data_IF_103469896223
#
_entry.id   IF_103469896223
#
_cell.length_a   1.000
_cell.length_b   1.000
_cell.length_c   1.000
_cell.angle_alpha   90.00
_cell.angle_beta   90.00
_cell.angle_gamma   90.00
#
_symmetry.space_group_name_H-M   'P 1'
#
loop_
_entity.id
_entity.type
_entity.pdbx_description
1 polymer ?
#
# COMPACT_ATOMS: atom_id res chain seq x y z
N UNK A 1 48.62 -14.67 -14.19
CA UNK A 1 48.79 -13.56 -14.34
C UNK A 1 48.12 -12.43 -15.19
N UNK A 2 48.23 -12.07 -16.36
CA UNK A 2 47.39 -11.46 -17.42
C UNK A 2 46.33 -12.05 -17.03
N UNK A 3 45.34 -12.73 -17.02
CA UNK A 3 44.04 -12.26 -16.93
C UNK A 3 43.66 -12.11 -15.90
N UNK A 4 44.06 -12.52 -14.39
CA UNK A 4 43.82 -11.81 -13.03
C UNK A 4 43.26 -10.06 -13.19
N UNK A 5 44.42 -9.53 -13.99
CA UNK A 5 44.46 -7.93 -14.22
C UNK A 5 43.33 -7.39 -14.96
N UNK A 6 43.08 -7.93 -15.41
CA UNK A 6 41.81 -7.37 -17.06
C UNK A 6 40.98 -7.51 -15.83
N UNK A 7 39.92 -8.74 -15.21
CA UNK A 7 39.37 -8.67 -14.71
C UNK A 7 39.34 -7.63 -13.83
N UNK A 8 40.36 -7.72 -13.20
CA UNK A 8 40.23 -5.96 -11.87
C UNK A 8 40.58 -4.93 -12.70
N UNK A 9 40.88 -4.59 -13.66
CA UNK A 9 40.68 -3.34 -15.11
C UNK A 9 38.91 -3.10 -14.92
N UNK A 10 38.36 -3.84 -15.15
CA UNK A 10 37.07 -3.96 -16.04
C UNK A 10 36.35 -3.65 -14.67
N UNK A 11 36.00 -4.29 -13.79
CA UNK A 11 35.21 -3.96 -12.79
C UNK A 11 36.02 -2.36 -12.17
N UNK A 12 37.25 -2.34 -12.02
CA UNK A 12 37.68 -0.65 -11.38
C UNK A 12 36.65 0.23 -12.19
N UNK A 13 36.35 0.00 -14.04
CA UNK A 13 36.02 0.43 -15.06
C UNK A 13 34.50 0.88 -14.57
N UNK A 14 33.62 -0.45 -14.13
CA UNK A 14 32.32 -0.72 -13.72
C UNK A 14 32.26 0.41 -12.87
N UNK A 15 32.80 0.71 -11.76
CA UNK A 15 33.16 1.35 -10.37
C UNK A 15 33.01 2.41 -11.15
N UNK A 16 33.55 3.01 -11.76
CA UNK A 16 33.94 4.35 -12.12
C UNK A 16 32.56 5.00 -13.41
N UNK A 17 32.17 4.10 -13.95
CA UNK A 17 31.30 4.35 -14.54
C UNK A 17 29.72 4.42 -14.26
N UNK A 18 29.48 3.70 -13.01
CA UNK A 18 28.72 3.73 -12.63
C UNK A 18 28.54 5.24 -11.29
N UNK A 19 30.20 5.55 -11.00
CA UNK A 19 30.16 6.74 -10.42
C UNK A 19 29.60 8.25 -11.50
N UNK A 20 30.37 7.85 -12.25
CA UNK A 20 30.07 9.26 -13.30
C UNK A 20 28.41 9.09 -13.71
N UNK A 21 27.93 8.09 -13.88
CA UNK A 21 26.56 7.89 -13.99
C UNK A 21 25.29 8.41 -13.22
N UNK A 22 26.07 8.40 -11.62
CA UNK A 22 25.32 8.75 -10.85
C UNK A 22 25.66 10.52 -10.38
N UNK A 23 26.76 11.07 -11.12
CA UNK A 23 26.75 12.36 -10.51
C UNK A 23 26.34 13.06 -12.26
N UNK A 24 26.04 12.36 -13.48
CA UNK A 24 25.28 12.64 -14.45
C UNK A 24 23.77 12.88 -14.04
N UNK A 25 23.54 12.17 -13.21
CA UNK A 25 22.00 11.25 -13.24
C UNK A 25 21.54 13.35 -11.66
N UNK A 26 22.45 13.12 -10.86
CA UNK A 26 22.45 13.70 -9.91
C UNK A 26 22.41 15.42 -10.60
N UNK A 27 23.38 15.78 -11.81
CA UNK A 27 23.29 17.00 -12.78
C UNK A 27 21.96 17.11 -13.29
N UNK A 28 21.34 15.86 -13.84
CA UNK A 28 19.92 15.93 -14.57
C UNK A 28 18.65 16.42 -13.62
N UNK A 29 18.94 15.89 -12.70
CA UNK A 29 17.97 15.57 -11.30
C UNK A 29 18.09 17.36 -11.08
N UNK A 30 19.17 18.05 -10.62
CA UNK A 30 18.94 19.84 -10.68
C UNK A 30 18.82 19.91 -11.85
N UNK A 31 18.53 20.11 -12.88
CA UNK A 31 18.44 21.01 -14.25
C UNK A 31 16.90 20.50 -14.18
N UNK A 32 15.99 19.51 -13.86
CA UNK A 32 15.08 19.42 -13.82
C UNK A 32 14.18 19.70 -12.35
N UNK A 33 14.45 20.87 -11.40
CA UNK A 33 14.18 21.01 -10.29
C UNK A 33 13.93 19.76 -9.48
N UNK A 34 14.09 18.44 -9.50
CA UNK A 34 13.96 17.25 -8.98
C UNK A 34 14.84 17.41 -7.74
N UNK A 35 13.76 17.40 -6.26
CA UNK A 35 14.27 17.77 -4.80
C UNK A 35 15.19 15.93 -4.44
N UNK A 36 16.66 16.12 -4.63
CA UNK A 36 17.42 14.87 -4.48
C UNK A 36 17.61 15.10 -2.92
N UNK A 37 17.39 15.86 -1.79
CA UNK A 37 17.86 15.78 -0.29
C UNK A 37 16.09 15.70 0.39
N UNK A 38 16.18 15.20 1.23
CA UNK A 38 15.14 15.37 2.21
C UNK A 38 14.62 16.52 2.71
N UNK A 39 15.81 17.00 2.94
CA UNK A 39 15.15 19.02 3.44
C UNK A 39 14.96 19.62 1.96
N UNK A 40 15.06 19.52 0.54
CA UNK A 40 14.53 19.71 -0.77
C UNK A 40 13.06 19.15 -0.56
N UNK A 41 13.06 18.08 -1.05
CA UNK A 41 11.64 17.52 -0.72
C UNK A 41 10.65 18.07 0.29
N UNK A 42 10.57 18.25 1.80
CA UNK A 42 10.41 19.09 2.78
C UNK A 42 9.44 20.25 2.15
N UNK A 43 10.53 21.18 1.28
CA UNK A 43 10.52 22.61 1.40
C UNK A 43 9.75 22.86 -0.57
N UNK A 44 10.21 22.00 -1.37
CA UNK A 44 9.42 22.08 -2.52
C UNK A 44 7.53 20.95 -2.12
N UNK A 45 7.38 20.29 -1.66
CA UNK A 45 6.97 19.24 -1.31
C UNK A 45 6.79 18.66 -2.98
N UNK A 46 7.78 18.50 -3.72
CA UNK A 46 7.84 17.98 -5.24
C UNK A 46 7.19 16.26 -5.26
N UNK A 47 6.71 15.71 -3.92
CA UNK A 47 6.22 14.74 -3.54
C UNK A 47 4.07 14.43 -3.88
N UNK A 48 3.62 15.60 -3.80
CA UNK A 48 2.92 16.13 -3.85
C UNK A 48 2.14 16.65 -5.21
N UNK A 49 0.88 16.53 -5.64
CA UNK A 49 -0.03 16.62 -6.74
C UNK A 49 -1.27 17.00 -6.44
N UNK A 50 -2.42 18.16 -7.30
CA UNK A 50 -3.30 17.97 -7.18
C UNK A 50 -4.65 17.30 -7.76
N UNK A 51 -5.70 16.83 -6.86
CA UNK A 51 -6.53 15.93 -7.71
C UNK A 51 -7.13 16.94 -8.47
N UNK A 52 -7.72 17.84 -8.84
CA UNK A 52 -8.19 18.98 -9.52
C UNK A 52 -7.47 19.38 -10.95
N UNK A 53 -6.01 18.83 -10.65
CA UNK A 53 -5.34 18.43 -12.01
C UNK A 53 -5.51 17.55 -13.08
N UNK A 54 -5.03 18.20 -14.39
CA UNK A 54 -5.20 17.43 -15.40
C UNK A 54 -4.85 15.55 -15.34
N UNK A 55 -5.60 14.62 -15.23
CA UNK A 55 -5.57 13.35 -14.90
C UNK A 55 -4.26 12.64 -15.49
N UNK A 56 -4.07 13.29 -16.71
CA UNK A 56 -2.78 12.26 -17.46
C UNK A 56 -1.26 13.31 -16.66
N UNK A 57 -1.31 13.91 -16.26
CA UNK A 57 -0.46 14.59 -15.77
C UNK A 57 0.05 14.48 -14.19
N UNK A 58 -1.07 14.52 -13.79
CA UNK A 58 -1.51 13.94 -12.39
C UNK A 58 -1.00 12.53 -12.02
N UNK A 59 -1.80 11.79 -12.90
CA UNK A 59 -1.21 10.09 -12.92
C UNK A 59 0.71 9.87 -13.28
N UNK A 60 0.90 10.55 -14.20
CA UNK A 60 2.19 10.41 -14.44
C UNK A 60 3.18 11.15 -13.29
N UNK A 61 3.20 12.22 -13.08
CA UNK A 61 3.82 12.84 -11.57
C UNK A 61 3.64 11.75 -10.39
N UNK A 62 2.34 11.22 -10.10
CA UNK A 62 2.15 10.61 -8.88
C UNK A 62 3.37 9.15 -8.73
N UNK A 63 2.95 8.38 -10.36
CA UNK A 63 3.77 6.92 -10.65
C UNK A 63 5.19 7.25 -10.36
N UNK A 64 5.88 8.90 -10.82
CA UNK A 64 7.32 9.02 -11.06
C UNK A 64 7.62 9.29 -9.90
N UNK A 65 6.97 10.03 -8.94
CA UNK A 65 7.46 10.21 -7.36
C UNK A 65 6.97 8.98 -6.50
N UNK A 66 6.29 8.09 -6.70
CA UNK A 66 6.19 6.55 -6.39
C UNK A 66 7.79 5.70 -6.50
N UNK A 67 7.59 6.07 -7.78
CA UNK A 67 9.00 4.81 -8.30
C UNK A 67 10.19 5.69 -7.71
N UNK A 68 10.50 6.92 -7.94
CA UNK A 68 11.79 7.64 -7.14
C UNK A 68 11.73 7.77 -5.31
N UNK A 69 10.84 8.14 -4.84
CA UNK A 69 10.47 8.60 -3.28
C UNK A 69 10.32 7.23 -2.92
N UNK A 70 9.52 6.56 -3.15
CA UNK A 70 8.34 5.40 -2.71
C UNK A 70 6.80 5.80 -2.19
N UNK A 71 6.68 6.81 -2.35
CA UNK A 71 5.37 7.31 -2.18
C UNK A 71 5.02 8.42 -2.66
N UNK A 72 3.88 9.64 -3.06
CA UNK A 72 2.74 10.25 -3.10
C UNK A 72 2.18 11.16 -2.07
N UNK A 73 1.71 12.26 -2.34
CA UNK A 73 0.25 12.73 -1.60
C UNK A 73 -0.30 13.59 -3.15
N UNK A 74 -1.72 13.29 -2.54
CA UNK A 74 -2.96 13.76 -3.66
C UNK A 74 -3.77 14.52 -3.04
N UNK A 75 -3.22 16.07 -3.31
CA UNK A 75 -4.49 17.14 -1.99
C UNK A 75 -5.90 17.00 -3.07
N UNK A 76 -6.84 17.81 -2.12
CA UNK A 76 -7.96 18.15 -2.43
C UNK A 76 -9.15 16.64 -3.31
N UNK A 77 -8.46 15.93 -2.73
CA UNK A 77 -9.34 14.23 -3.08
C UNK A 77 -10.50 14.24 -2.60
N UNK A 78 -10.72 14.55 -1.30
CA UNK A 78 -12.50 14.75 -0.58
C UNK A 78 -12.36 16.74 -0.52
N UNK A 79 -13.71 16.77 -1.54
CA UNK A 79 -13.54 18.66 -1.29
C UNK A 79 -13.97 18.99 0.00
N UNK A 80 -13.61 20.24 0.45
CA UNK A 80 -13.27 20.85 1.53
C UNK A 80 -14.85 20.64 2.74
N UNK A 81 -15.75 21.33 1.70
CA UNK A 81 -17.55 21.46 2.46
C UNK A 81 -17.59 19.76 2.75
N UNK A 82 -17.13 18.89 2.61
CA UNK A 82 -17.46 17.38 3.08
C UNK A 82 -16.43 16.97 3.87
N UNK A 83 -15.20 17.11 4.10
CA UNK A 83 -14.01 17.31 5.23
C UNK A 83 -14.91 16.86 6.96
N UNK A 84 -15.79 17.71 7.00
CA UNK A 84 -16.14 17.33 8.63
C UNK A 84 -17.20 16.33 8.77
N UNK A 85 -17.96 16.34 7.37
CA UNK A 85 -19.03 15.38 8.39
C UNK A 85 -18.68 13.90 7.88
N UNK A 86 -17.39 13.20 7.05
CA UNK A 86 -16.61 12.74 6.97
C UNK A 86 -15.71 12.17 7.95
N UNK A 87 -15.22 13.41 8.37
CA UNK A 87 -14.74 13.34 9.88
C UNK A 87 -15.37 12.54 11.18
N UNK A 88 -16.86 13.04 11.60
CA UNK A 88 -17.63 12.72 12.26
C UNK A 88 -18.12 11.05 11.88
N UNK A 89 -18.36 10.91 10.95
CA UNK A 89 -18.42 9.86 10.19
C UNK A 89 -17.17 8.39 10.57
N UNK A 90 -16.03 8.86 10.76
CA UNK A 90 -15.06 8.36 10.78
C UNK A 90 -14.69 7.80 12.31
N UNK A 91 -15.00 8.79 12.91
CA UNK A 91 -14.94 9.04 14.22
C UNK A 91 -15.64 8.16 15.11
N UNK A 92 -17.03 7.97 14.27
CA UNK A 92 -18.57 7.51 14.87
C UNK A 92 -18.43 5.53 14.40
N UNK A 93 -17.55 5.66 13.42
CA UNK A 93 -17.00 4.13 12.65
C UNK A 93 -16.05 3.72 13.35
N UNK A 94 -15.11 4.36 14.18
CA UNK A 94 -13.85 4.04 15.01
C UNK A 94 -15.17 3.38 15.84
N UNK A 95 -16.08 3.81 16.74
CA UNK A 95 -16.72 3.67 18.26
C UNK A 95 -17.13 2.45 17.75
N UNK A 96 -17.97 2.13 16.96
CA UNK A 96 -18.68 1.54 16.29
C UNK A 96 -17.69 -0.20 16.02
N UNK A 97 -16.41 -0.07 15.49
CA UNK A 97 -15.82 -1.14 15.08
C UNK A 97 -14.93 -2.02 16.45
N UNK A 98 -14.75 -0.63 17.18
CA UNK A 98 -14.12 -1.15 18.78
C UNK A 98 -15.11 -1.75 19.53
N UNK A 99 -16.48 -1.22 19.32
CA UNK A 99 -17.67 -2.07 20.53
C UNK A 99 -17.65 -3.33 19.72
N UNK A 100 -17.71 -3.59 18.83
CA UNK A 100 -17.96 -4.61 18.05
C UNK A 100 -16.76 -5.15 18.59
N UNK A 101 -15.55 -5.17 18.64
CA UNK A 101 -14.26 -5.75 18.20
C UNK A 101 -14.48 -6.62 20.15
N UNK A 102 -14.70 -5.68 20.66
CA UNK A 102 -14.74 -5.70 22.10
C UNK A 102 -15.86 -6.98 22.62
N UNK A 103 -17.21 -6.55 22.25
CA UNK A 103 -18.11 -7.62 22.44
C UNK A 103 -18.04 -8.82 21.79
N UNK A 104 -17.43 -9.11 20.53
CA UNK A 104 -17.40 -10.27 20.37
C UNK A 104 -15.60 -10.93 21.10
N UNK A 105 -14.83 -10.18 21.58
CA UNK A 105 -13.63 -10.60 22.41
C UNK A 105 -14.32 -10.97 23.39
N UNK A 106 -15.36 -10.38 24.38
CA UNK A 106 -15.62 -10.59 25.73
C UNK A 106 -16.89 -12.01 25.82
N UNK A 107 -17.73 -12.50 24.60
CA UNK A 107 -18.15 -13.65 24.40
C UNK A 107 -17.31 -14.61 23.66
N UNK A 108 -15.90 -14.75 23.49
CA UNK A 108 -15.31 -15.47 22.94
C UNK A 108 -14.62 -16.19 24.26
N UNK A 109 -14.28 -15.11 24.56
CA UNK A 109 -13.89 -15.06 26.14
C UNK A 109 -14.75 -16.08 27.30
N UNK A 110 -15.84 -15.49 27.22
CA UNK A 110 -16.21 -16.28 28.00
C UNK A 110 -17.16 -17.58 27.50
N UNK A 111 -16.54 -18.25 26.53
CA UNK A 111 -16.58 -19.29 26.02
C UNK A 111 -17.86 -19.91 25.15
N UNK A 112 -18.08 -18.75 24.43
CA UNK A 112 -19.22 -18.85 23.20
C UNK A 112 -17.96 -19.22 22.07
N UNK A 113 -18.43 -20.12 20.93
CA UNK A 113 -17.61 -20.22 20.06
C UNK A 113 -18.34 -18.75 18.78
N UNK A 114 -16.88 -18.43 18.45
CA UNK A 114 -16.94 -17.54 17.58
C UNK A 114 -17.77 -18.06 15.95
N UNK A 115 -18.47 -19.02 15.92
CA UNK A 115 -18.58 -18.88 14.78
C UNK A 115 -20.42 -19.01 15.15
N UNK A 116 -20.54 -19.30 16.50
CA UNK A 116 -21.98 -19.12 16.98
C UNK A 116 -22.30 -17.78 17.35
N UNK A 117 -21.88 -16.63 17.05
CA UNK A 117 -21.98 -15.32 17.12
C UNK A 117 -22.88 -14.79 15.68
N UNK A 118 -22.35 -15.53 14.39
CA UNK A 118 -22.88 -14.75 13.25
C UNK A 118 -24.11 -15.13 12.81
N UNK A 119 -24.93 -13.71 12.86
CA UNK A 119 -26.12 -13.21 12.42
C UNK A 119 -26.63 -13.17 13.38
N UNK A 120 -26.06 -12.76 14.78
CA UNK A 120 -26.46 -12.85 15.78
C UNK A 120 -26.81 -11.22 16.46
N UNK A 121 -27.48 -10.05 16.81
CA UNK A 121 -27.65 -9.11 16.93
C UNK A 121 -26.60 -9.17 18.12
N UNK A 122 -25.83 -7.61 17.24
CA UNK A 122 -25.10 -7.08 18.53
C UNK A 122 -23.80 -7.72 18.10
N UNK A 123 -23.30 -8.45 17.17
CA UNK A 123 -22.10 -9.08 16.84
C UNK A 123 -22.03 -8.97 14.81
N UNK A 124 -21.11 -7.85 14.89
CA UNK A 124 -20.96 -7.45 13.48
C UNK A 124 -19.65 -8.47 12.54
N UNK A 125 -20.09 -9.92 12.74
CA UNK A 125 -19.31 -10.86 11.57
C UNK A 125 -19.94 -11.23 10.61
N UNK A 126 -18.95 -11.51 9.54
CA UNK A 126 -19.60 -11.89 8.25
C UNK A 126 -19.05 -13.63 8.32
N UNK A 127 -19.37 -14.55 7.46
CA UNK A 127 -19.12 -15.72 7.39
C UNK A 127 -17.54 -15.48 6.09
N UNK A 128 -16.20 -15.47 6.31
CA UNK A 128 -15.08 -15.62 5.58
C UNK A 128 -15.51 -16.09 4.12
N UNK A 129 -15.05 -15.57 2.94
CA UNK A 129 -15.25 -16.15 1.89
C UNK A 129 -14.35 -17.60 1.58
N UNK A 130 -13.44 -17.91 2.26
CA UNK A 130 -13.42 -19.22 2.24
C UNK A 130 -13.58 -20.40 3.09
N UNK A 131 -13.95 -21.51 2.39
CA UNK A 131 -14.73 -22.18 3.62
C UNK A 131 -13.92 -23.30 4.69
N UNK A 132 -14.49 -23.49 5.84
CA UNK A 132 -13.42 -24.07 6.92
C UNK A 132 -12.54 -22.66 7.55
N UNK A 133 -12.63 -21.33 6.86
CA UNK A 133 -12.05 -20.43 8.10
C UNK A 133 -13.08 -19.66 8.99
N UNK A 134 -12.42 -19.58 9.90
CA UNK A 134 -13.88 -18.60 11.44
C UNK A 134 -14.27 -17.65 10.58
N UNK A 135 -15.72 -16.92 10.97
CA UNK A 135 -15.62 -15.97 10.71
C UNK A 135 -14.62 -14.70 10.86
N UNK A 136 -15.37 -13.40 10.41
CA UNK A 136 -14.05 -12.10 10.26
C UNK A 136 -15.05 -11.50 10.51
N UNK A 137 -14.47 -10.07 11.19
CA UNK A 137 -15.52 -9.11 11.59
C UNK A 137 -15.60 -8.24 10.00
N UNK A 138 -17.20 -7.90 10.09
CA UNK A 138 -17.30 -6.80 8.98
C UNK A 138 -16.22 -6.19 8.30
N UNK A 139 -16.63 -5.80 7.16
CA UNK A 139 -15.52 -4.60 6.25
C UNK A 139 -15.88 -3.44 6.77
N UNK A 140 -14.88 -2.78 7.55
CA UNK A 140 -15.25 -1.36 8.28
C UNK A 140 -16.29 0.01 7.46
N UNK A 141 -16.10 -0.55 6.05
CA UNK A 141 -16.47 0.18 5.02
C UNK A 141 -18.08 0.26 4.79
N UNK A 142 -18.50 -0.84 5.90
CA UNK A 142 -20.40 -0.85 6.12
C UNK A 142 -20.35 0.51 7.21
N UNK A 143 -19.85 0.82 7.64
CA UNK A 143 -19.55 2.17 8.84
C UNK A 143 -19.59 3.53 8.59
N UNK A 144 -18.94 3.37 6.92
CA UNK A 144 -18.46 4.41 6.30
C UNK A 144 -18.76 5.05 5.11
N UNK A 145 -20.47 5.32 5.16
CA UNK A 145 -21.18 4.97 3.61
C UNK A 145 -20.62 6.68 2.71
N UNK A 146 -20.58 7.44 3.46
CA UNK A 146 -19.93 8.65 2.77
C UNK A 146 -18.65 8.68 2.04
N UNK A 147 -17.51 8.17 3.05
CA UNK A 147 -16.40 7.77 2.80
C UNK A 147 -16.65 7.25 1.58
N UNK A 148 -17.04 6.06 1.62
CA UNK A 148 -17.06 4.87 0.34
C UNK A 148 -17.25 5.67 -0.95
N UNK A 149 -18.23 6.87 -1.01
CA UNK A 149 -18.12 7.56 -2.00
C UNK A 149 -17.04 8.20 -2.80
N UNK A 150 -15.94 8.38 -2.12
CA UNK A 150 -14.22 8.85 -2.46
C UNK A 150 -13.64 7.55 -2.49
N UNK A 151 -13.53 6.55 -1.93
CA UNK A 151 -12.50 5.16 -2.17
C UNK A 151 -12.15 4.91 -3.41
N UNK A 152 -13.03 4.85 -4.69
CA UNK A 152 -13.15 4.83 -5.87
C UNK A 152 -12.58 6.49 -6.66
N UNK A 153 -12.03 7.23 -5.93
CA UNK A 153 -11.93 8.27 -7.20
C UNK A 153 -11.05 8.01 -8.28
N UNK A 154 -11.32 8.77 -9.20
CA UNK A 154 -10.92 8.28 -10.51
C UNK A 154 -9.41 8.53 -11.07
N UNK A 155 -8.91 9.56 -10.27
CA UNK A 155 -7.45 9.61 -9.96
C UNK A 155 -7.01 8.88 -9.13
N UNK A 156 -7.34 8.36 -8.11
CA UNK A 156 -6.20 8.12 -6.94
C UNK A 156 -6.32 6.00 -7.45
N UNK A 157 -7.63 5.77 -8.09
CA UNK A 157 -7.76 4.62 -8.84
C UNK A 157 -6.61 4.51 -10.38
N UNK A 158 -6.49 5.81 -10.87
CA UNK A 158 -6.01 5.64 -11.69
C UNK A 158 -4.38 5.02 -11.65
N UNK A 159 -4.01 6.40 -10.39
CA UNK A 159 -2.38 5.88 -10.14
C UNK A 159 -2.31 4.96 -9.91
N UNK A 160 -2.61 3.97 -8.72
CA UNK A 160 -2.78 2.74 -8.40
C UNK A 160 -2.28 1.75 -9.76
N UNK A 161 -3.52 1.92 -10.87
CA UNK A 161 -3.45 1.09 -11.81
C UNK A 161 -2.10 1.47 -12.56
N UNK A 162 -1.77 2.50 -12.65
CA UNK A 162 -0.78 2.86 -13.59
C UNK A 162 0.53 1.89 -13.05
N UNK A 163 0.58 2.06 -11.67
CA UNK A 163 1.78 1.32 -10.93
C UNK A 163 1.57 0.00 -9.96
N UNK A 164 0.54 -0.37 -10.20
CA UNK A 164 0.41 -1.77 -10.04
C UNK A 164 -0.02 -3.30 -10.89
N UNK A 165 -1.24 -2.46 -11.76
CA UNK A 165 -1.92 -3.26 -12.69
C UNK A 165 -3.27 -2.84 -13.31
N UNK A 166 -4.17 -3.03 -14.23
CA UNK A 166 -5.49 -2.59 -14.16
C UNK A 166 -6.77 -3.39 -13.25
N UNK A 167 -6.38 -4.47 -13.04
CA UNK A 167 -7.16 -5.26 -12.15
C UNK A 167 -6.99 -4.98 -10.82
N UNK A 168 -7.12 -4.32 -10.05
CA UNK A 168 -7.48 -4.39 -8.64
C UNK A 168 -7.97 -4.88 -7.38
N UNK A 169 -7.70 -4.78 -6.52
CA UNK A 169 -8.51 -5.06 -4.77
C UNK A 169 -7.67 -4.33 -4.01
N UNK A 170 -8.87 -4.07 -2.82
CA UNK A 170 -8.43 -3.69 -1.66
C UNK A 170 -9.05 -4.66 -0.35
N UNK A 171 -7.45 -4.91 -0.44
CA UNK A 171 -7.35 -5.99 0.93
C UNK A 171 -7.43 -5.88 2.25
N UNK A 172 -7.17 -4.78 2.19
CA UNK A 172 -7.84 -4.10 3.68
C UNK A 172 -8.27 -2.78 3.75
N UNK A 173 -9.26 -2.68 4.69
CA UNK A 173 -9.53 -1.11 5.11
C UNK A 173 -9.93 -1.04 6.49
N UNK A 174 -9.23 -0.02 7.03
CA UNK A 174 -9.38 0.30 8.36
C UNK A 174 -8.81 1.80 9.24
N UNK A 175 -9.69 2.33 10.11
CA UNK A 175 -9.57 3.30 10.51
C UNK A 175 -8.42 3.13 11.48
N UNK A 176 -7.81 4.52 11.22
CA UNK A 176 -6.37 4.57 12.02
C UNK A 176 -6.03 6.10 12.60
N UNK A 177 -7.37 6.16 13.95
CA UNK A 177 -6.75 7.58 14.95
C UNK A 177 -5.39 7.30 15.34
N UNK A 178 -4.76 8.39 15.01
CA UNK A 178 -3.63 9.39 16.29
C UNK A 178 -3.90 10.12 17.39
N UNK A 179 -4.44 9.67 18.73
CA UNK A 179 -4.76 10.44 19.90
C UNK A 179 -3.55 11.26 20.20
N UNK A 180 -4.21 12.86 20.57
CA UNK A 180 -3.69 13.63 21.00
C UNK A 180 -3.15 12.72 22.47
N UNK A 181 -2.03 13.76 23.55
CA UNK A 181 -1.94 14.07 24.77
C UNK A 181 -3.34 13.87 25.43
N UNK A 182 -3.46 12.64 26.34
CA UNK A 182 -4.83 12.85 26.90
C UNK A 182 -4.80 13.92 28.75
N UNK A 183 -5.92 14.20 28.88
CA UNK A 183 -6.25 15.25 30.28
C UNK A 183 -5.40 14.31 31.38
N UNK A 184 -4.99 12.97 31.51
CA UNK A 184 -4.63 12.43 32.87
C UNK A 184 -2.73 12.48 32.32
N UNK A 185 -2.67 13.00 31.31
CA UNK A 185 -1.13 13.62 31.42
C UNK A 185 -0.50 12.04 30.23
N UNK A 186 -1.19 11.31 29.99
CA UNK A 186 -0.89 10.02 28.55
C UNK A 186 -0.78 10.66 27.27
N UNK A 187 0.64 10.11 27.19
CA UNK A 187 1.29 11.26 25.50
C UNK A 187 0.61 10.47 24.92
N UNK A 188 0.06 11.60 23.76
CA UNK A 188 -0.58 11.19 22.34
C UNK A 188 0.34 10.37 21.61
N UNK A 189 0.45 9.53 20.28
CA UNK A 189 0.54 8.72 19.57
C UNK A 189 0.33 7.27 19.00
N UNK A 190 0.85 6.46 18.34
CA UNK A 190 0.44 5.13 17.67
C UNK A 190 1.06 4.73 19.03
N UNK A 191 1.01 2.74 19.23
CA UNK A 191 1.52 1.81 19.23
C UNK A 191 1.32 1.76 21.07
N UNK A 192 2.31 0.97 21.96
CA UNK A 192 1.84 1.35 23.49
C UNK A 192 2.05 2.79 24.20
N UNK A 193 1.30 3.13 25.30
CA UNK A 193 1.63 4.44 25.82
C UNK A 193 2.82 4.49 26.68
N UNK A 194 3.56 3.67 27.05
CA UNK A 194 4.92 3.47 27.49
C UNK A 194 5.92 3.90 26.49
N UNK A 195 6.21 3.47 25.26
CA UNK A 195 6.78 4.29 23.92
C UNK A 195 6.46 5.35 23.72
N UNK A 196 5.62 6.15 24.16
CA UNK A 196 5.39 7.41 23.52
C UNK A 196 5.74 8.58 24.13
N UNK A 197 5.28 9.70 23.17
CA UNK A 197 6.04 10.98 24.10
C UNK A 197 7.43 11.82 23.48
N UNK A 198 8.10 10.70 22.78
CA UNK A 198 9.30 11.25 22.96
C UNK A 198 9.40 11.39 20.99
N UNK A 199 9.59 12.22 20.56
CA UNK A 199 10.01 12.95 19.16
C UNK A 199 10.83 12.63 18.33
N UNK A 200 11.96 11.66 19.01
CA UNK A 200 13.05 10.75 18.46
C UNK A 200 12.93 9.46 18.28
N UNK A 201 11.36 9.03 18.67
CA UNK A 201 10.81 7.90 18.40
C UNK A 201 10.35 7.61 17.47
N UNK A 202 10.54 6.02 16.73
CA UNK A 202 10.15 5.65 15.22
C UNK A 202 9.77 3.88 15.75
N UNK A 203 8.47 3.85 14.94
CA UNK A 203 8.04 2.37 14.78
C UNK A 203 8.33 1.99 13.72
N UNK A 204 9.56 1.84 12.71
CA UNK A 204 10.22 1.77 10.99
C UNK A 204 9.47 0.10 10.92
N UNK A 205 8.75 -0.17 9.56
CA UNK A 205 8.60 -0.89 8.64
C UNK A 205 8.09 -0.88 7.39
N UNK A 206 7.87 -1.85 6.86
CA UNK A 206 7.34 -2.08 5.60
C UNK A 206 6.02 -2.40 5.80
N UNK A 207 5.09 -2.82 4.82
CA UNK A 207 3.90 -2.84 4.72
C UNK A 207 3.88 -4.32 3.99
N UNK A 208 2.99 -5.86 4.35
CA UNK A 208 2.61 -5.86 3.95
C UNK A 208 2.45 -6.66 2.45
N UNK A 209 2.97 -7.17 1.28
CA UNK A 209 4.17 -8.48 1.74
C UNK A 209 5.54 -8.41 1.85
N UNK A 210 6.19 -7.02 2.61
CA UNK A 210 7.20 -6.95 2.23
C UNK A 210 7.52 -7.01 4.53
N UNK A 211 6.04 -6.69 4.96
CA UNK A 211 6.42 -6.40 6.40
C UNK A 211 7.01 -8.57 7.01
N UNK A 212 8.41 -8.23 7.12
CA UNK A 212 8.94 -9.80 7.96
C UNK A 212 8.16 -10.23 9.07
N UNK A 213 7.47 -9.76 10.01
CA UNK A 213 6.89 -10.23 11.06
C UNK A 213 5.71 -11.05 10.99
N UNK A 214 5.00 -10.64 9.10
CA UNK A 214 4.07 -11.28 9.10
C UNK A 214 3.04 -11.02 9.61
N UNK A 215 2.49 -10.34 10.44
CA UNK A 215 1.80 -9.93 11.70
C UNK A 215 1.19 -11.38 12.44
N UNK A 216 2.03 -11.90 12.04
CA UNK A 216 2.15 -13.30 13.38
C UNK A 216 3.12 -14.51 13.82
N UNK A 217 4.56 -13.81 13.09
CA UNK A 217 6.05 -14.50 13.74
C UNK A 217 5.74 -15.66 13.44
N UNK A 218 5.96 -16.98 14.15
CA UNK A 218 5.85 -18.14 13.97
C UNK A 218 5.03 -19.51 14.09
N UNK A 219 3.51 -18.55 13.88
CA UNK A 219 2.30 -18.46 14.24
C UNK A 219 1.64 -19.23 12.54
N UNK A 220 1.68 -19.97 11.86
CA UNK A 220 1.09 -20.48 10.82
C UNK A 220 -0.08 -20.23 10.54
N UNK A 221 -1.35 -20.53 12.12
CA UNK A 221 -2.28 -19.76 12.23
C UNK A 221 -2.79 -17.91 12.01
N UNK A 222 -1.98 -17.43 12.50
CA UNK A 222 -1.95 -15.94 12.64
C UNK A 222 -0.67 -15.11 11.69
N UNK A 223 0.15 -15.86 10.89
CA UNK A 223 1.10 -15.05 10.05
C UNK A 223 0.40 -15.67 8.39
N UNK A 224 0.56 -14.13 8.09
CA UNK A 224 0.14 -13.73 6.92
C UNK A 224 1.20 -14.16 5.47
N UNK A 225 1.74 -14.64 5.61
CA UNK A 225 3.23 -14.83 4.62
C UNK A 225 4.25 -13.58 4.80
N UNK A 226 5.34 -13.55 4.20
CA UNK A 226 5.90 -12.31 3.80
C UNK A 226 6.77 -12.74 2.61
N UNK A 227 7.49 -11.98 1.51
CA UNK A 227 8.27 -12.35 0.69
C UNK A 227 9.65 -12.32 1.15
N UNK A 228 10.31 -13.15 0.46
CA UNK A 228 11.78 -13.36 0.95
C UNK A 228 12.58 -11.87 0.85
N UNK A 229 13.43 -11.49 1.34
CA UNK A 229 14.75 -10.42 0.72
C UNK A 229 15.79 -10.67 0.01
N UNK A 230 16.55 -10.44 -0.59
CA UNK A 230 16.25 -8.83 -1.14
C UNK A 230 14.92 -9.46 -1.74
N UNK A 231 14.37 -7.99 -1.55
CA UNK A 231 13.13 -7.51 -2.16
C UNK A 231 13.06 -7.29 -3.84
N UNK A 232 12.70 -7.85 -4.95
CA UNK A 232 12.07 -7.55 -6.08
C UNK A 232 11.77 -5.71 -5.97
N UNK A 233 12.32 -5.41 -7.61
CA UNK A 233 12.13 -3.65 -7.62
C UNK A 233 10.78 -3.77 -7.77
N UNK A 234 9.68 -4.57 -7.52
CA UNK A 234 7.88 -4.20 -7.97
C UNK A 234 7.37 -3.82 -6.82
N UNK A 235 6.54 -2.85 -7.22
CA UNK A 235 5.25 -2.54 -6.30
C UNK A 235 4.47 -3.51 -5.97
N UNK A 236 4.15 -4.64 -5.29
CA UNK A 236 3.25 -5.66 -5.02
C UNK A 236 2.08 -4.85 -4.11
N UNK A 237 1.79 -4.07 -3.40
CA UNK A 237 1.09 -3.00 -3.17
C UNK A 237 0.84 -2.02 -2.67
N UNK A 238 -0.10 -1.09 -3.03
CA UNK A 238 0.04 0.63 -2.33
C UNK A 238 -0.69 1.07 -1.20
N UNK A 239 -0.49 1.23 0.09
CA UNK A 239 -0.83 1.93 0.68
C UNK A 239 -1.71 3.17 0.59
N UNK A 240 -2.68 3.55 1.05
CA UNK A 240 -3.70 4.80 1.02
C UNK A 240 -4.05 5.00 2.24
N UNK A 241 -3.40 6.42 2.68
CA UNK A 241 -3.37 6.80 4.07
C UNK A 241 -4.77 8.13 3.40
N UNK A 242 -5.57 8.18 4.02
CA UNK A 242 -6.99 9.59 3.98
C UNK A 242 -7.12 10.15 5.44
N UNK A 243 -6.34 11.28 4.86
CA UNK A 243 -6.40 12.43 6.06
C UNK A 243 -7.58 12.68 6.22
N UNK A 244 -8.10 12.81 7.07
CA UNK A 244 -9.69 13.85 7.43
C UNK A 244 -9.08 14.92 8.34
N UNK A 245 -7.98 15.22 9.12
CA UNK A 245 -7.33 16.13 9.73
C UNK A 245 -6.29 16.44 9.18
N UNK A 246 -5.77 18.14 9.17
CA UNK A 246 -4.31 18.16 8.58
C UNK A 246 -3.67 17.61 9.64
N UNK A 247 -2.50 17.16 8.23
CA UNK A 247 -1.11 16.72 9.02
C UNK A 247 0.31 17.37 9.30
N UNK A 248 0.81 17.40 9.69
CA UNK A 248 2.36 18.23 9.63
C UNK A 248 3.00 17.12 10.99
N UNK A 249 4.33 17.56 10.90
CA UNK A 249 5.49 16.96 12.17
C UNK A 249 4.83 17.38 13.70
N UNK A 250 3.47 17.74 13.95
CA UNK A 250 3.28 18.21 15.47
C UNK A 250 1.92 16.73 15.88
N UNK A 251 1.05 16.97 14.82
CA UNK A 251 -0.10 16.46 14.17
C UNK A 251 -0.50 15.11 14.14
N UNK A 252 0.79 14.06 14.35
CA UNK A 252 0.35 12.69 14.26
C UNK A 252 0.90 12.19 12.99
N UNK A 253 1.43 12.78 11.57
CA UNK A 253 1.81 12.59 10.49
C UNK A 253 2.59 11.68 10.50
N UNK A 254 2.52 10.85 9.12
CA UNK A 254 3.49 9.77 9.21
C UNK A 254 4.49 9.83 8.82
N UNK A 255 5.58 9.13 9.26
CA UNK A 255 7.01 9.13 8.83
C UNK A 255 7.61 7.76 7.77
N UNK A 256 8.20 8.81 7.23
CA UNK A 256 8.75 7.92 5.27
C UNK A 256 10.26 8.51 5.54
N UNK A 257 10.77 7.26 4.63
CA UNK A 257 12.69 7.44 4.66
C UNK A 257 12.55 7.32 3.13
N UNK A 258 12.20 8.63 2.36
CA UNK A 258 11.73 8.56 0.69
C UNK A 258 13.24 7.87 -0.04
N UNK A 259 12.73 7.50 -0.87
CA UNK A 259 13.72 6.11 -1.37
C UNK A 259 13.88 5.06 -1.42
N UNK A 260 13.48 4.18 0.18
CA UNK A 260 13.69 3.52 0.79
C UNK A 260 13.18 1.80 0.26
N UNK A 261 12.05 2.23 -0.13
CA UNK A 261 11.27 1.07 -1.39
C UNK A 261 12.79 0.41 -2.39
N UNK A 262 13.94 1.07 -2.42
CA UNK A 262 14.88 0.44 -2.95
C UNK A 262 16.13 -0.25 -2.23
N UNK A 263 15.87 0.25 -0.92
CA UNK A 263 17.15 -0.61 0.04
C UNK A 263 16.76 -2.38 -0.13
N UNK A 264 17.80 -2.90 -0.40
CA UNK A 264 17.70 -4.97 0.17
C UNK A 264 17.65 -4.80 1.64
N UNK A 265 17.57 -3.91 2.35
CA UNK A 265 17.59 -4.54 3.94
C UNK A 265 16.25 -3.96 4.18
N UNK A 266 15.63 -4.29 5.39
CA UNK A 266 14.48 -4.23 5.87
C UNK A 266 14.59 -3.30 7.44
N UNK A 267 13.91 -2.45 7.43
CA UNK A 267 13.90 -2.75 9.04
C UNK A 267 13.29 -2.92 10.72
N UNK A 268 12.78 -4.47 9.60
CA UNK A 268 12.46 -5.79 10.68
C UNK A 268 13.57 -6.98 9.95
N UNK A 269 14.49 -6.65 9.54
CA UNK A 269 15.51 -8.06 8.75
C UNK A 269 16.04 -8.12 10.02
N UNK A 270 16.29 -9.70 10.34
CA UNK A 270 16.79 -9.78 11.67
C UNK A 270 18.79 -9.49 11.64
N UNK A 271 19.01 -9.65 10.30
CA UNK A 271 20.55 -9.50 9.98
C UNK A 271 20.92 -7.40 9.45
N UNK A 272 19.88 -6.94 9.07
CA UNK A 272 20.04 -5.62 8.71
C UNK A 272 20.88 -4.13 9.57
N UNK A 273 20.97 -4.66 10.85
CA UNK A 273 21.27 -3.93 11.86
C UNK A 273 20.71 -2.51 11.99
N UNK A 274 19.40 -2.19 11.75
CA UNK A 274 18.53 -1.15 11.85
C UNK A 274 17.61 -1.31 13.02
N UNK A 275 17.74 -0.49 13.63
CA UNK A 275 16.90 -0.30 15.17
C UNK A 275 15.28 0.28 14.79
N UNK A 276 14.12 -0.19 14.80
CA UNK A 276 13.34 0.09 14.31
C UNK A 276 12.78 1.51 15.36
N UNK A 277 13.18 1.66 16.62
CA UNK A 277 13.02 2.66 17.07
C UNK A 277 13.38 4.53 17.12
N UNK A 278 14.86 4.02 16.16
CA UNK A 278 15.34 4.87 16.10
C UNK A 278 15.25 5.86 15.01
N UNK A 279 15.62 7.47 14.31
CA UNK A 279 15.44 7.88 13.59
C UNK A 279 16.10 7.21 12.70
N UNK A 280 15.93 7.23 11.47
CA UNK A 280 16.88 7.30 10.25
C UNK A 280 17.40 8.43 9.43
N UNK A 281 18.73 8.55 9.36
CA UNK A 281 19.27 9.96 8.39
C UNK A 281 17.94 10.14 7.15
N UNK A 282 17.97 11.61 7.27
CA UNK A 282 16.92 11.79 5.70
C UNK A 282 15.56 11.12 6.04
N UNK A 283 14.98 10.67 7.39
CA UNK A 283 13.51 10.73 7.53
C UNK A 283 12.69 11.96 7.72
N UNK A 284 11.31 11.98 7.34
CA UNK A 284 10.79 12.86 7.28
C UNK A 284 9.21 12.84 7.79
N UNK A 285 8.43 13.42 7.94
CA UNK A 285 6.68 13.29 8.21
C UNK A 285 6.49 14.43 6.86
N UNK A 286 5.15 13.47 6.58
CA UNK A 286 4.65 13.50 5.57
C UNK A 286 3.58 15.30 6.03
N UNK A 287 3.33 16.03 5.06
CA UNK A 287 2.61 17.19 5.02
C UNK A 287 1.34 17.35 4.35
N UNK A 288 -0.03 17.36 4.92
CA UNK A 288 -1.39 17.55 4.07
C UNK A 288 -2.17 17.87 5.15
N UNK A 289 -2.93 18.51 3.77
CA UNK A 289 -4.18 19.28 4.54
C UNK A 289 -5.34 18.10 4.22
N UNK A 290 -6.33 17.96 5.64
CA UNK A 290 -7.70 17.38 5.57
C UNK A 290 -8.03 17.23 4.18
N UNK A 291 -8.27 16.02 3.87
CA UNK A 291 -9.21 15.58 2.21
C UNK A 291 -8.09 15.37 1.03
N UNK A 292 -6.91 15.47 1.82
CA UNK A 292 -5.71 14.83 0.89
C UNK A 292 -5.59 13.13 1.18
N UNK A 293 -4.65 12.69 0.22
CA UNK A 293 -4.92 11.14 0.28
C UNK A 293 -3.16 11.16 0.07
N UNK A 294 -2.44 10.43 1.14
CA UNK A 294 -1.00 9.88 0.73
C UNK A 294 -0.91 8.85 0.24
N UNK A 295 -0.14 8.31 -0.90
CA UNK A 295 -0.42 6.97 -1.19
C UNK A 295 1.48 6.41 -1.10
N UNK A 296 1.58 4.83 -0.91
CA UNK A 296 2.92 4.41 -0.53
C UNK A 296 3.01 3.06 -1.05
N UNK A 297 4.51 2.94 -1.29
CA UNK A 297 4.43 1.68 -1.78
C UNK A 297 5.03 0.79 -0.82
N UNK A 298 4.17 -0.25 -0.71
CA UNK A 298 4.30 -1.62 0.42
C UNK A 298 6.06 -1.53 0.85
N UNK A 299 6.99 -1.58 0.25
CA UNK A 299 8.36 -1.55 0.39
C UNK A 299 9.33 -0.25 1.12
N UNK A 300 8.07 0.87 0.85
CA UNK A 300 8.65 1.64 1.35
C UNK A 300 8.56 2.36 3.09
N UNK A 301 9.87 2.55 3.68
CA UNK A 301 10.43 2.42 5.24
C UNK A 301 9.63 3.44 5.44
N UNK A 302 8.10 3.10 6.77
CA UNK A 302 7.49 3.94 7.21
C UNK A 302 7.43 4.29 8.86
N UNK A 303 6.32 4.82 9.56
CA UNK A 303 6.38 4.68 11.03
C UNK A 303 5.62 5.49 11.07
N UNK A 304 4.03 5.24 11.85
CA UNK A 304 2.99 6.09 12.36
C UNK A 304 3.83 6.61 13.79
N UNK A 305 3.09 7.76 13.66
CA UNK A 305 3.93 9.03 15.03
C UNK A 305 3.70 8.03 16.22
N UNK A 306 4.36 7.75 17.11
CA UNK A 306 4.38 7.64 18.43
C UNK A 306 4.24 8.92 19.46
N UNK A 307 3.82 10.36 18.67
CA UNK A 307 3.62 11.43 19.55
C UNK A 307 2.94 12.16 18.78
N UNK A 308 1.56 13.05 19.32
CA UNK A 308 1.38 14.03 18.55
C UNK A 308 0.62 14.56 19.80
N UNK A 309 1.69 16.12 19.66
CA UNK A 309 1.42 17.09 20.27
C UNK A 309 0.07 18.29 20.10
N UNK A 310 -0.26 18.03 19.09
CA UNK A 310 -1.46 19.16 18.05
C UNK A 310 -2.45 19.65 18.85
N UNK A 311 -2.58 18.81 20.25
CA UNK A 311 -4.09 19.35 20.77
C UNK A 311 -5.08 18.29 20.49
N UNK A 312 -5.51 17.60 19.42
CA UNK A 312 -6.17 17.02 18.38
C UNK A 312 -6.04 15.75 17.98
N UNK A 313 -7.14 14.93 17.75
CA UNK A 313 -6.75 13.03 17.39
C UNK A 313 -6.67 13.24 16.21
N UNK A 314 -6.07 12.68 15.38
CA UNK A 314 -5.42 12.50 13.85
C UNK A 314 -6.09 11.72 13.31
N UNK A 315 -7.64 12.21 12.82
CA UNK A 315 -8.50 11.16 12.14
C UNK A 315 -8.06 10.73 10.77
N UNK A 316 -8.09 9.54 10.81
CA UNK A 316 -7.41 8.80 8.71
C UNK A 316 -8.10 7.42 8.82
N UNK A 317 -8.35 7.07 7.60
CA UNK A 317 -8.39 5.73 6.98
C UNK A 317 -7.77 5.19 6.05
N UNK A 318 -7.55 4.12 6.34
CA UNK A 318 -6.02 3.40 5.68
C UNK A 318 -6.26 2.57 4.62
N UNK A 319 -6.58 2.20 3.45
CA UNK A 319 -6.73 1.02 2.92
C UNK A 319 -5.52 0.24 1.94
N UNK A 320 -5.26 -0.58 1.54
CA UNK A 320 -4.25 -1.77 0.83
C UNK A 320 -5.02 -2.06 -0.42
N UNK A 321 -4.54 -1.30 -1.39
CA UNK A 321 -4.43 -1.68 -3.06
C UNK A 321 -3.39 -3.11 -3.30
N UNK A 322 -4.00 -3.78 -3.79
CA UNK A 322 -3.45 -5.23 -4.41
C UNK A 322 -3.74 -5.12 -6.04
N UNK A 323 -2.52 -5.91 -6.88
CA UNK A 323 -3.08 -6.85 -8.07
C UNK A 323 -3.97 -8.08 -7.90
N UNK A 324 -4.62 -8.45 -8.32
CA UNK A 324 -5.58 -9.56 -8.01
C UNK A 324 -5.08 -11.06 -8.26
N UNK A 325 -3.42 -10.97 -8.94
CA UNK A 325 -2.73 -11.97 -8.62
C UNK A 325 -2.40 -12.30 -7.63
N UNK A 326 -1.84 -11.18 -6.20
CA UNK A 326 -1.65 -11.47 -5.10
C UNK A 326 -3.01 -12.36 -4.46
N UNK A 327 -2.33 -13.74 -3.66
CA UNK A 327 -3.34 -14.01 -2.76
C UNK A 327 -4.03 -13.86 -2.05
N UNK A 328 -4.46 -12.52 -1.89
CA UNK A 328 -4.73 -11.55 -0.58
C UNK A 328 -6.20 -12.55 0.63
N UNK A 329 -6.71 -13.16 0.09
CA UNK A 329 -7.81 -13.90 0.88
C UNK A 329 -7.28 -15.08 1.94
N UNK A 330 -5.99 -15.66 1.64
CA UNK A 330 -5.52 -17.16 2.41
C UNK A 330 -5.11 -16.75 3.30
N UNK A 331 -4.62 -15.87 3.55
CA UNK A 331 -3.15 -15.32 4.85
C UNK A 331 -4.15 -14.81 5.90
N UNK A 332 -3.00 -15.64 6.91
CA UNK A 332 -3.54 -15.20 8.63
C UNK A 332 -4.91 -15.69 9.05
N UNK A 333 -5.12 -17.40 8.69
CA UNK A 333 -6.33 -17.70 8.88
C UNK A 333 -7.21 -17.71 9.59
N UNK A 334 -6.94 -17.54 10.64
CA UNK A 334 -7.64 -17.67 12.05
C UNK A 334 -7.19 -16.55 12.94
N UNK A 335 -7.25 -15.38 12.18
CA UNK A 335 -7.21 -14.06 13.14
C UNK A 335 -8.04 -13.64 12.62
N UNK A 336 -9.75 -13.70 12.84
CA UNK A 336 -10.83 -12.98 12.86
C UNK A 336 -10.89 -11.45 13.34
N UNK A 337 -9.83 -11.57 14.20
CA UNK A 337 -9.80 -9.80 14.62
C UNK A 337 -8.93 -8.71 13.42
N UNK A 338 -8.13 -9.42 12.62
CA UNK A 338 -7.10 -9.10 11.33
C UNK A 338 -8.22 -8.03 10.39
N UNK A 339 -7.36 -6.68 9.63
CA UNK A 339 -7.89 -5.92 9.03
C UNK A 339 -7.96 -6.60 7.55
N UNK A 340 -7.29 -7.83 7.30
CA UNK A 340 -7.38 -8.46 5.97
C UNK A 340 -8.50 -8.95 5.23
N UNK A 341 -8.96 -8.25 4.25
CA UNK A 341 -9.86 -9.22 3.53
C UNK A 341 -11.41 -9.42 4.61
N UNK A 342 -11.83 -8.42 5.19
CA UNK A 342 -12.98 -8.43 6.07
C UNK A 342 -13.94 -8.40 5.36
N UNK A 343 -15.36 -9.00 5.51
CA UNK A 343 -15.99 -9.30 4.40
C UNK A 343 -17.50 -8.72 4.28
N UNK A 344 -18.03 -9.10 3.50
CA UNK A 344 -19.44 -8.11 3.19
C UNK A 344 -20.62 -9.14 3.43
N UNK A 345 -21.93 -8.83 3.22
CA UNK A 345 -22.64 -9.81 2.41
C UNK A 345 -23.40 -8.98 1.36
N UNK A 346 -24.29 -10.00 0.56
CA UNK A 346 -24.69 -9.46 -0.61
C UNK A 346 -25.53 -7.75 -0.31
N UNK A 347 -26.30 -7.37 0.84
CA UNK A 347 -27.27 -6.33 0.56
C UNK A 347 -26.12 -5.10 1.01
N UNK A 348 -24.61 -5.32 1.80
CA UNK A 348 -23.65 -4.16 2.05
C UNK A 348 -23.00 -4.27 0.82
N UNK A 349 -23.03 -5.12 -0.45
CA UNK A 349 -21.76 -4.85 -1.02
C UNK A 349 -22.87 -4.49 -2.51
N UNK A 350 -24.10 -4.64 -2.26
CA UNK A 350 -24.82 -3.76 -3.37
C UNK A 350 -25.15 -2.27 -2.61
N UNK A 351 -25.28 -1.99 -1.58
CA UNK A 351 -24.94 -0.62 -1.36
C UNK A 351 -24.15 0.35 -1.67
N UNK A 352 -22.91 -0.35 -2.09
CA UNK A 352 -21.97 0.26 -2.30
C UNK A 352 -21.64 0.81 -3.73
N UNK A 353 -21.06 2.23 -3.98
CA UNK A 353 -20.97 3.04 -5.50
C UNK A 353 -20.73 2.04 -6.42
N UNK A 354 -21.35 2.07 -7.20
CA UNK A 354 -20.53 1.36 -8.73
C UNK A 354 -19.38 1.38 -8.40
N UNK A 355 -18.43 2.62 -8.76
CA UNK A 355 -17.37 2.21 -9.14
C UNK A 355 -16.43 1.57 -8.20
N UNK A 356 -17.02 1.47 -6.77
CA UNK A 356 -16.44 0.66 -5.92
C UNK A 356 -16.31 -0.68 -5.70
N UNK A 357 -17.52 -1.72 -6.21
CA UNK A 357 -17.66 -2.94 -6.21
C UNK A 357 -16.61 -3.47 -7.02
N UNK A 358 -16.16 -3.03 -7.97
CA UNK A 358 -15.19 -4.36 -8.62
C UNK A 358 -13.91 -4.35 -7.93
N UNK A 359 -13.65 -3.59 -6.93
CA UNK A 359 -12.31 -3.73 -5.73
C UNK A 359 -12.90 -4.27 -4.18
N UNK A 360 -14.13 -4.30 -4.28
CA UNK A 360 -14.41 -5.26 -2.85
C UNK A 360 -15.39 -6.41 -3.11
N UNK A 361 -15.25 -6.93 -4.56
CA UNK A 361 -16.12 -7.88 -5.21
C UNK A 361 -15.35 -9.37 -4.45
N UNK A 362 -14.30 -9.44 -4.15
CA UNK A 362 -13.49 -10.23 -3.41
C UNK A 362 -13.91 -10.56 -2.20
N UNK A 363 -14.38 -9.51 -1.52
CA UNK A 363 -14.81 -9.83 -0.04
C UNK A 363 -16.53 -9.96 -0.33
N UNK A 364 -17.03 -10.17 -0.99
CA UNK A 364 -18.61 -10.77 -0.85
C UNK A 364 -18.48 -12.30 -1.32
N UNK A 365 -19.05 -12.96 -0.71
CA UNK A 365 -18.76 -14.80 -0.98
C UNK A 365 -19.70 -14.81 -1.94
N UNK A 366 -21.03 -14.08 -1.99
CA UNK A 366 -21.67 -14.41 -2.95
C UNK A 366 -21.31 -13.77 -4.44
N UNK A 367 -20.85 -12.37 -4.54
CA UNK A 367 -20.33 -11.86 -5.88
C UNK A 367 -19.10 -12.91 -6.15
N UNK A 368 -19.09 -13.22 -7.79
CA UNK A 368 -18.36 -13.84 -8.64
C UNK A 368 -17.51 -13.18 -8.52
N UNK A 369 -15.48 -13.14 -8.36
CA UNK A 369 -15.01 -12.62 -8.53
C UNK A 369 -14.20 -13.16 -9.77
N UNK A 370 -14.78 -12.77 -10.60
CA UNK A 370 -14.10 -13.01 -12.22
C UNK A 370 -12.95 -11.97 -12.20
N UNK A 371 -12.52 -11.57 -13.69
CA UNK A 371 -11.61 -10.44 -13.89
C UNK A 371 -12.03 -9.43 -14.38
N UNK A 372 -11.67 -7.76 -14.08
CA UNK A 372 -11.96 -6.92 -14.73
C UNK A 372 -11.87 -6.81 -16.39
N UNK A 373 -12.46 -5.92 -16.99
CA UNK A 373 -12.60 -6.05 -18.44
C UNK A 373 -10.99 -5.80 -19.06
N UNK A 374 -10.31 -4.96 -18.66
CA UNK A 374 -9.03 -4.05 -19.21
C UNK A 374 -8.12 -5.52 -19.33
N UNK A 375 -8.14 -6.61 -18.24
CA UNK A 375 -7.27 -7.87 -18.49
C UNK A 375 -7.62 -8.97 -19.47
N UNK A 376 -9.24 -8.55 -19.48
CA UNK A 376 -10.04 -9.45 -20.65
C UNK A 376 -9.78 -9.12 -22.39
N UNK A 377 -9.67 -7.48 -22.08
CA UNK A 377 -9.30 -6.74 -23.39
C UNK A 377 -7.79 -7.25 -24.00
N UNK A 378 -7.01 -7.24 -22.99
CA UNK A 378 -5.53 -7.47 -23.39
C UNK A 378 -5.35 -8.69 -23.66
N UNK A 379 -5.89 -9.89 -22.87
CA UNK A 379 -6.27 -11.29 -23.38
C UNK A 379 -6.45 -11.39 -24.97
N UNK A 380 -7.50 -11.16 -24.78
CA UNK A 380 -8.19 -10.75 -26.16
C UNK A 380 -7.12 -10.42 -27.34
N UNK A 381 -6.75 -9.38 -27.04
CA UNK A 381 -5.57 -8.89 -27.96
C UNK A 381 -4.71 -9.55 -28.22
N UNK A 382 -3.76 -10.45 -27.41
CA UNK A 382 -3.11 -11.41 -27.22
C UNK A 382 -3.73 -12.69 -27.76
N UNK A 383 -4.74 -13.51 -27.76
CA UNK A 383 -4.80 -14.05 -28.50
C UNK A 383 -5.38 -14.04 -29.98
N UNK A 384 -5.97 -12.98 -30.65
CA UNK A 384 -5.54 -12.79 -32.00
C UNK A 384 -3.89 -12.77 -32.83
N UNK A 385 -3.43 -11.98 -32.05
CA UNK A 385 -1.98 -11.89 -32.32
C UNK A 385 -1.73 -13.26 -32.34
N UNK A 386 -1.85 -14.35 -31.08
CA UNK A 386 -1.33 -15.75 -31.49
C UNK A 386 -2.34 -16.51 -32.76
N UNK A 387 -3.47 -15.83 -32.99
CA UNK A 387 -3.94 -16.63 -34.11
C UNK A 387 -3.46 -16.41 -35.53
N UNK A 388 -3.27 -15.00 -35.39
CA UNK A 388 -2.50 -14.36 -36.64
C UNK A 388 -1.36 -15.41 -36.44
N UNK A 389 -0.05 -15.37 -35.63
CA UNK A 389 1.18 -16.24 -36.08
C UNK A 389 1.03 -17.52 -36.26
N UNK A 390 -0.32 -18.02 -36.26
CA UNK A 390 -0.43 -19.67 -36.74
C UNK A 390 -1.03 -19.51 -38.12
N UNK A 391 -1.74 -18.22 -38.78
CA UNK A 391 -2.33 -18.18 -39.38
C UNK A 391 -1.07 -17.84 -41.05
N UNK A 392 -0.06 -16.96 -40.16
CA UNK A 392 1.18 -16.30 -41.32
C UNK A 392 1.71 -17.71 -41.41
N UNK A 393 1.83 -18.82 -40.07
CA UNK A 393 2.85 -20.22 -40.59
C UNK A 393 2.10 -20.42 -41.62
N UNK A 394 0.78 -20.88 -41.84
CA UNK A 394 -0.33 -21.44 -43.40
C UNK A 394 -0.24 -20.83 -44.49
N UNK A 395 -0.10 -19.38 -44.26
CA UNK A 395 -0.42 -18.79 -45.51
C UNK A 395 1.60 -18.42 -46.24
N UNK A 396 2.53 -18.38 -45.13
CA UNK A 396 3.85 -17.97 -45.58
C UNK A 396 5.18 -18.87 -45.28
N UNK A 397 4.67 -20.33 -45.42
CA UNK A 397 6.14 -21.70 -44.73
C UNK A 397 6.88 -21.50 -45.42
N UNK A 398 7.51 -20.76 -46.03
CA UNK A 398 8.85 -20.81 -46.79
C UNK A 398 9.78 -19.06 -45.52
N UNK A 399 8.68 -18.29 -45.17
CA UNK A 399 9.73 -16.96 -44.84
C UNK A 399 9.42 -16.79 -43.34
N UNK A 400 8.72 -18.19 -42.66
CA UNK A 400 8.37 -18.34 -41.50
C UNK A 400 10.27 -18.42 -40.46
N UNK A 401 10.92 -19.00 -40.99
CA UNK A 401 12.18 -19.04 -40.31
C UNK A 401 13.24 -18.20 -39.81
N UNK A 402 12.92 -17.00 -41.67
CA UNK A 402 13.46 -15.90 -41.33
C UNK A 402 12.63 -14.48 -40.81
N UNK A 403 11.03 -14.91 -40.22
CA UNK A 403 10.16 -13.66 -39.88
C UNK A 403 10.58 -12.72 -38.32
N UNK A 404 11.41 -13.27 -37.56
CA UNK A 404 11.91 -12.87 -36.33
C UNK A 404 13.27 -12.34 -36.42
N UNK A 405 13.81 -11.93 -37.56
CA UNK A 405 14.88 -12.34 -37.86
C UNK A 405 15.87 -10.63 -37.32
N UNK A 406 15.18 -10.24 -37.22
CA UNK A 406 15.13 -8.70 -36.15
C UNK A 406 15.37 -9.42 -34.98
N UNK A 407 14.28 -10.15 -34.14
CA UNK A 407 14.25 -9.58 -32.92
C UNK A 407 15.68 -10.33 -32.15
N UNK A 408 16.11 -9.44 -31.52
CA UNK A 408 17.18 -9.91 -31.02
C UNK A 408 17.50 -10.12 -29.13
N UNK A 409 17.37 -11.56 -28.49
CA UNK A 409 17.03 -11.67 -27.21
C UNK A 409 18.49 -11.16 -26.33
N UNK A 410 19.03 -10.52 -26.34
CA UNK A 410 20.18 -10.16 -24.77
C UNK A 410 20.36 -11.43 -24.06
N UNK A 411 21.18 -12.37 -24.27
CA UNK A 411 20.99 -12.56 -22.65
C UNK A 411 22.26 -12.10 -21.79
N UNK A 412 20.84 -11.24 -21.20
CA UNK A 412 21.53 -10.54 -19.94
C UNK A 412 23.10 -11.13 -18.84
N UNK A 413 23.75 -10.34 -19.04
CA UNK A 413 25.44 -10.69 -18.29
C UNK A 413 25.15 -10.26 -16.82
N UNK A 414 24.29 -9.73 -16.59
CA UNK A 414 23.31 -8.89 -15.06
C UNK A 414 23.13 -10.14 -14.27
N UNK A 415 23.51 -11.15 -13.67
CA UNK A 415 22.97 -11.99 -12.85
C UNK A 415 22.84 -11.14 -11.47
N UNK A 416 21.35 -11.17 -11.18
CA UNK A 416 20.04 -10.02 -10.62
C UNK A 416 21.20 -9.65 -9.57
N UNK A 417 21.24 -8.10 -9.07
CA UNK A 417 21.39 -7.70 -7.82
C UNK A 417 20.37 -8.11 -6.78
#
# INVERSE_FOLDING_TARGET
>A
MGETNEVEELVTREAELVAELKDVRGMLARAQDVPTSTEALKASRGYAFDADGPLDEVVRGSAEALARYGFCVLDNVIPADQIERLREEAEQAEINVESNARAIREAVKSGTAIEDLVGKNGFELRPAPRVGRPPKLVNDVVWLPEYAKHLAHPTTTAIAKAVLDDHLRIAQLHLRPVASDAADGTPGGFGRPQFRGRKDTREWHTDWPHDLSAYGGNRADLNAGCIRQPFPDVAMCLVMIWYLTDVDQDSGATFVVPGSHRDPRNPRGPEDGISVTSPIPGDMQVTAKAGSVFIQDSRCWHASAMHNTSGHTRVAIVNRWCPWWLSVDDYSPNAPFNTVCRPLNQSEFDALPEALKPYLRHVCPTEADSLQQPVLDRAQAAAEQNQWGFLYLEEHPDEVAEANSDVHVDIGLEGSR
#
